data_IF_963466125158
#
_entry.id   IF_963466125158
#
_cell.length_a   1.000
_cell.length_b   1.000
_cell.length_c   1.000
_cell.angle_alpha   90.00
_cell.angle_beta   90.00
_cell.angle_gamma   90.00
#
_symmetry.space_group_name_H-M   'P 1'
#
loop_
_entity.id
_entity.type
_entity.pdbx_description
1 polymer ?
#
# COMPACT_ATOMS: atom_id res chain seq x y z
N UNK A 1 -35.60 33.83 -17.11
CA UNK A 1 -35.03 33.25 -15.73
C UNK A 1 -34.27 31.93 -16.23
N UNK A 2 -32.89 32.21 -16.45
CA UNK A 2 -32.66 30.98 -16.67
C UNK A 2 -31.82 30.18 -16.02
N UNK A 3 -32.58 29.01 -15.62
CA UNK A 3 -32.03 27.79 -14.73
C UNK A 3 -30.66 26.76 -15.83
N UNK A 4 -29.72 27.28 -15.60
CA UNK A 4 -28.50 26.84 -16.35
C UNK A 4 -28.42 25.04 -16.12
N UNK A 5 -28.86 24.45 -16.57
CA UNK A 5 -28.17 22.96 -16.63
C UNK A 5 -26.70 23.11 -15.99
N UNK A 6 -26.23 23.45 -15.14
CA UNK A 6 -24.55 22.78 -14.59
C UNK A 6 -24.34 21.25 -14.58
N UNK A 7 -24.39 20.88 -16.16
CA UNK A 7 -23.37 19.28 -16.55
C UNK A 7 -22.79 19.15 -14.69
N UNK A 8 -23.14 18.87 -13.82
CA UNK A 8 -21.81 18.30 -12.40
C UNK A 8 -21.28 17.34 -12.84
N UNK A 9 -20.31 17.28 -13.87
CA UNK A 9 -19.56 16.73 -14.15
C UNK A 9 -19.27 16.29 -12.15
N UNK A 10 -20.12 14.79 -11.44
CA UNK A 10 -19.60 13.83 -10.60
C UNK A 10 -17.96 12.99 -11.04
N UNK A 11 -16.90 14.03 -10.95
CA UNK A 11 -15.80 14.00 -10.66
C UNK A 11 -16.38 13.80 -9.10
N UNK A 12 -16.73 12.25 -8.78
CA UNK A 12 -16.26 11.57 -7.62
C UNK A 12 -14.73 11.62 -7.30
N UNK A 13 -14.49 11.82 -6.04
CA UNK A 13 -13.05 11.78 -5.97
C UNK A 13 -12.27 10.57 -6.90
N UNK A 14 -11.25 10.85 -7.77
CA UNK A 14 -10.24 9.53 -8.03
C UNK A 14 -9.84 8.50 -6.96
N UNK A 15 -10.81 8.00 -6.74
CA UNK A 15 -9.85 6.91 -5.47
C UNK A 15 -8.17 7.29 -5.61
N UNK A 16 -8.14 8.19 -5.01
CA UNK A 16 -5.93 8.23 -5.14
C UNK A 16 -5.83 6.91 -5.16
N UNK A 17 -5.09 6.57 -6.47
CA UNK A 17 -4.44 5.29 -6.74
C UNK A 17 -3.20 5.63 -5.20
N UNK A 18 -3.19 4.45 -5.04
CA UNK A 18 -2.30 3.91 -3.31
C UNK A 18 -0.91 4.35 -4.64
N UNK A 19 0.08 5.56 -3.36
CA UNK A 19 1.46 5.76 -4.44
C UNK A 19 2.10 4.39 -5.07
N UNK A 20 2.75 4.02 -5.46
CA UNK A 20 3.52 2.79 -5.72
C UNK A 20 5.07 3.25 -6.48
N UNK A 21 5.83 2.33 -6.83
CA UNK A 21 7.33 2.74 -7.61
C UNK A 21 6.95 1.79 -8.96
N UNK A 22 6.88 2.73 -9.73
CA UNK A 22 6.71 2.22 -11.07
C UNK A 22 7.81 1.23 -11.59
N UNK A 23 7.67 -0.39 -12.06
CA UNK A 23 8.28 -1.57 -12.46
C UNK A 23 8.74 -2.18 -11.09
N UNK A 24 8.33 -2.25 -9.78
CA UNK A 24 8.32 -3.07 -8.47
C UNK A 24 6.94 -3.82 -8.78
N UNK A 25 6.90 -4.72 -9.70
CA UNK A 25 5.91 -5.55 -9.93
C UNK A 25 5.47 -6.46 -9.13
N UNK A 26 6.32 -6.70 -8.22
CA UNK A 26 6.51 -7.55 -6.54
C UNK A 26 5.79 -6.89 -5.73
N UNK A 27 6.24 -5.34 -5.59
CA UNK A 27 5.84 -4.60 -4.46
C UNK A 27 6.61 -4.94 -3.81
N UNK A 28 7.79 -5.14 -3.44
CA UNK A 28 8.99 -5.36 -2.65
C UNK A 28 9.92 -4.47 -2.26
N UNK A 29 9.40 -3.05 -2.60
CA UNK A 29 10.23 -1.67 -2.58
C UNK A 29 11.47 -1.72 -3.33
N UNK A 30 11.88 -2.45 -4.40
CA UNK A 30 13.10 -2.60 -5.09
C UNK A 30 13.32 -3.25 -6.65
N UNK A 31 12.94 -2.22 -7.46
CA UNK A 31 13.12 -2.71 -9.02
C UNK A 31 14.47 -3.61 -9.15
N UNK A 32 13.91 -4.60 -9.56
CA UNK A 32 15.22 -5.91 -9.69
C UNK A 32 14.82 -7.31 -10.41
N UNK A 33 15.63 -8.56 -11.25
CA UNK A 33 14.97 -9.52 -11.33
C UNK A 33 13.75 -9.92 -10.82
N UNK A 34 13.24 -9.75 -9.55
CA UNK A 34 12.54 -10.80 -9.12
C UNK A 34 10.94 -9.91 -9.62
N UNK A 35 10.69 -8.61 -10.48
CA UNK A 35 10.04 -8.17 -10.69
C UNK A 35 9.39 -8.53 -11.95
N UNK A 36 10.44 -8.95 -13.09
CA UNK A 36 10.60 -9.65 -14.08
C UNK A 36 9.91 -10.79 -14.07
N UNK A 37 10.13 -11.67 -12.78
CA UNK A 37 9.80 -12.87 -12.75
C UNK A 37 8.32 -12.91 -12.63
N UNK A 38 8.18 -12.14 -11.47
CA UNK A 38 6.94 -11.72 -10.96
C UNK A 38 5.80 -11.54 -12.00
N UNK A 39 5.88 -10.83 -12.93
CA UNK A 39 5.06 -10.43 -13.99
C UNK A 39 5.24 -11.53 -14.96
N UNK A 40 6.70 -12.23 -15.48
CA UNK A 40 6.48 -13.28 -16.16
C UNK A 40 5.90 -14.59 -15.81
N UNK A 41 5.66 -14.66 -14.57
CA UNK A 41 4.71 -15.74 -13.82
C UNK A 41 3.50 -15.68 -13.63
N UNK A 42 3.26 -14.16 -13.67
CA UNK A 42 1.31 -13.87 -14.05
C UNK A 42 0.91 -14.18 -15.19
N UNK A 43 1.83 -13.54 -16.42
CA UNK A 43 1.13 -14.12 -18.12
C UNK A 43 1.40 -15.11 -18.28
N UNK A 44 2.06 -16.05 -17.79
CA UNK A 44 2.41 -17.50 -18.73
C UNK A 44 2.54 -18.54 -17.63
N UNK A 45 2.50 -18.62 -16.48
CA UNK A 45 2.49 -19.79 -15.45
C UNK A 45 1.13 -19.78 -14.62
N UNK A 46 0.47 -18.79 -15.12
CA UNK A 46 -1.08 -18.57 -14.37
C UNK A 46 -0.49 -18.52 -12.48
N UNK A 47 0.73 -17.41 -12.33
CA UNK A 47 0.80 -17.19 -11.50
C UNK A 47 -0.04 -15.75 -10.84
N UNK A 48 -0.28 -15.71 -9.86
CA UNK A 48 -1.21 -13.96 -9.24
C UNK A 48 -1.16 -13.21 -9.80
N UNK A 49 -1.90 -11.95 -9.91
CA UNK A 49 -2.33 -10.95 -10.47
C UNK A 49 -0.92 -10.38 -9.34
N UNK A 50 -0.45 -9.36 -9.90
CA UNK A 50 0.36 -8.10 -8.97
C UNK A 50 -1.08 -7.51 -8.51
N UNK A 51 -0.88 -7.21 -6.99
CA UNK A 51 -1.70 -6.55 -6.17
C UNK A 51 -1.84 -4.80 -7.02
N UNK A 52 -0.34 -4.42 -7.55
CA UNK A 52 -0.31 -3.21 -8.77
C UNK A 52 -0.07 -3.42 -9.53
N UNK A 53 -1.16 -3.35 -10.16
CA UNK A 53 -1.09 -3.73 -11.79
C UNK A 53 0.09 -2.19 -12.07
N UNK A 54 -0.18 -1.08 -11.99
CA UNK A 54 0.40 0.11 -12.31
C UNK A 54 2.18 0.11 -12.27
N UNK A 55 2.31 -1.08 -10.81
CA UNK A 55 3.59 -0.90 -10.73
C UNK A 55 4.39 -1.87 -11.72
N UNK A 56 3.70 -3.16 -12.16
CA UNK A 56 4.03 -4.21 -13.31
C UNK A 56 3.68 -3.20 -15.01
N UNK A 57 3.21 -2.60 -14.87
CA UNK A 57 3.23 -1.91 -16.18
C UNK A 57 4.86 -0.83 -15.89
N UNK A 58 5.68 -1.46 -16.18
CA UNK A 58 6.83 -1.02 -16.69
C UNK A 58 6.95 0.57 -17.53
N UNK A 59 6.02 -0.11 -18.94
CA UNK A 59 6.93 0.79 -20.26
C UNK A 59 5.30 2.02 -20.26
N UNK A 60 4.37 2.08 -19.04
CA UNK A 60 3.07 2.74 -18.84
C UNK A 60 2.49 3.04 -20.01
N UNK A 61 1.85 1.80 -20.69
CA UNK A 61 0.63 1.79 -21.42
C UNK A 61 -0.38 1.37 -21.19
N UNK A 62 -0.69 1.31 -20.42
CA UNK A 62 -1.88 0.78 -19.92
C UNK A 62 -2.38 -1.01 -19.61
N UNK A 63 -1.09 -1.18 -20.20
CA UNK A 63 -1.15 -3.10 -19.75
C UNK A 63 -0.38 -3.56 -19.59
N UNK A 64 -0.50 -4.64 -18.52
CA UNK A 64 0.45 -6.03 -18.05
C UNK A 64 0.80 -6.72 -19.33
N UNK A 65 2.11 -6.36 -19.83
CA UNK A 65 2.42 -7.73 -20.83
C UNK A 65 3.63 -8.08 -21.20
N UNK A 66 3.95 -8.51 -21.83
CA UNK A 66 5.77 -9.25 -21.93
C UNK A 66 6.83 -7.54 -22.21
N UNK A 67 6.27 -6.83 -22.91
CA UNK A 67 6.85 -5.48 -23.25
C UNK A 67 7.93 -5.48 -21.83
N UNK A 68 6.70 -5.31 -20.54
CA UNK A 68 6.87 -4.50 -18.98
C UNK A 68 8.16 -5.35 -18.69
N UNK A 69 8.23 -6.52 -18.59
CA UNK A 69 9.38 -7.75 -18.53
C UNK A 69 10.36 -7.24 -18.87
N UNK A 70 10.57 -6.83 -20.41
CA UNK A 70 11.59 -6.53 -21.13
C UNK A 70 11.97 -5.41 -21.08
N UNK A 71 11.37 -4.49 -20.42
CA UNK A 71 11.31 -2.96 -20.56
C UNK A 71 12.33 -3.14 -19.09
N UNK A 72 12.04 -3.86 -18.27
CA UNK A 72 12.76 -4.42 -16.95
C UNK A 72 14.22 -4.28 -17.12
N UNK A 73 13.87 -5.14 -18.07
CA UNK A 73 15.59 -6.21 -18.36
C UNK A 73 16.76 -5.12 -18.75
N UNK A 74 15.89 -4.49 -19.66
CA UNK A 74 16.86 -3.23 -20.87
C UNK A 74 16.64 -2.37 -19.80
N UNK A 75 16.69 -1.84 -18.57
CA UNK A 75 16.49 -0.84 -17.73
C UNK A 75 17.85 -1.31 -16.48
N UNK A 76 17.35 -2.43 -16.30
CA UNK A 76 18.48 -2.84 -15.14
C UNK A 76 19.76 -3.29 -15.88
N UNK A 77 19.39 -3.92 -16.94
CA UNK A 77 20.95 -4.29 -17.57
C UNK A 77 21.68 -4.26 -19.16
N UNK A 78 20.85 -3.11 -19.74
CA UNK A 78 20.87 -2.37 -21.24
C UNK A 78 21.33 -0.90 -20.63
N UNK A 79 21.51 -0.32 -19.83
CA UNK A 79 21.25 1.08 -19.54
C UNK A 79 19.60 1.80 -20.23
N UNK A 80 18.96 1.30 -20.81
CA UNK A 80 17.72 1.54 -21.25
C UNK A 80 16.90 2.99 -20.51
N UNK A 81 15.76 3.17 -20.45
CA UNK A 81 15.15 4.33 -20.35
C UNK A 81 14.95 3.90 -18.82
N UNK A 82 15.00 4.90 -18.13
CA UNK A 82 14.19 5.05 -16.34
C UNK A 82 12.77 4.54 -16.68
N UNK A 83 12.17 4.15 -15.68
CA UNK A 83 10.79 3.83 -15.74
C UNK A 83 10.42 5.41 -15.68
N UNK A 84 8.90 5.27 -16.45
CA UNK A 84 7.92 6.81 -16.18
C UNK A 84 8.32 6.94 -14.95
N UNK A 85 7.09 8.03 -14.20
CA UNK A 85 7.01 8.39 -13.16
C UNK A 85 5.52 7.44 -12.92
N UNK A 86 5.59 6.71 -11.67
CA UNK A 86 6.79 7.27 -10.10
C UNK A 86 7.67 6.50 -9.96
N UNK A 87 8.70 7.32 -10.61
CA UNK A 87 10.34 6.50 -10.22
C UNK A 87 11.04 7.09 -10.06
N UNK A 88 12.17 7.01 -8.83
CA UNK A 88 12.66 5.90 -7.96
C UNK A 88 12.02 5.62 -6.64
N UNK A 89 11.01 6.88 -6.50
CA UNK A 89 10.21 7.18 -5.02
C UNK A 89 9.19 6.75 -5.50
N UNK A 90 8.05 6.20 -4.14
CA UNK A 90 6.26 6.18 -4.47
C UNK A 90 5.93 7.77 -5.18
N UNK A 91 5.09 7.67 -5.42
CA UNK A 91 4.24 8.51 -6.08
C UNK A 91 2.74 8.11 -6.85
N UNK A 92 2.03 8.70 -7.62
CA UNK A 92 0.64 8.46 -7.79
C UNK A 92 0.98 8.05 -8.95
N UNK A 93 0.24 7.82 -10.38
CA UNK A 93 0.28 7.85 -11.86
C UNK A 93 -0.19 9.10 -12.42
N UNK A 94 0.60 9.66 -12.94
CA UNK A 94 0.46 11.20 -13.79
C UNK A 94 -0.38 11.12 -14.81
N UNK A 95 -0.48 10.04 -15.50
CA UNK A 95 -0.96 9.26 -16.64
C UNK A 95 -2.49 9.32 -16.48
N UNK A 96 -2.53 8.34 -15.40
CA UNK A 96 -3.95 7.90 -14.33
C UNK A 96 -4.98 7.03 -16.16
N UNK A 97 -4.50 5.78 -16.34
CA UNK A 97 -5.55 4.73 -16.93
C UNK A 97 -6.41 3.35 -16.44
N UNK A 98 -6.38 2.48 -16.81
CA UNK A 98 -7.23 1.81 -16.03
C UNK A 98 -6.78 0.95 -15.29
N UNK A 99 -5.55 0.46 -15.66
CA UNK A 99 -5.14 -0.44 -14.22
C UNK A 99 -5.20 0.32 -13.39
N UNK A 100 -4.88 -0.11 -12.07
CA UNK A 100 -4.90 0.27 -10.46
C UNK A 100 -3.93 0.20 -9.72
N UNK A 101 -3.87 0.38 -8.50
CA UNK A 101 -3.09 -0.04 -7.44
C UNK A 101 -3.70 -0.23 -6.04
N UNK A 102 -4.32 -1.23 -6.30
CA UNK A 102 -4.94 -1.77 -4.93
C UNK A 102 -4.03 -2.16 -3.57
N UNK A 103 -3.13 -2.35 -4.04
CA UNK A 103 -1.92 -2.50 -2.46
C UNK A 103 -0.60 -2.32 -2.97
N UNK A 104 0.08 -1.61 -2.44
CA UNK A 104 1.44 -1.52 -2.30
C UNK A 104 2.50 -0.90 -0.95
N UNK A 105 2.43 -2.06 -0.61
CA UNK A 105 2.95 -2.44 0.64
C UNK A 105 4.20 -1.27 1.50
N UNK A 106 5.43 -0.92 0.46
CA UNK A 106 6.50 0.03 0.47
C UNK A 106 6.61 1.31 0.17
N UNK A 107 5.21 1.59 -0.52
CA UNK A 107 4.40 2.98 -0.37
C UNK A 107 3.98 3.47 0.65
N UNK A 108 2.92 2.25 1.54
CA UNK A 108 2.16 2.71 2.24
C UNK A 108 2.30 4.22 3.32
N UNK A 109 3.58 4.30 3.76
CA UNK A 109 4.17 5.13 4.75
C UNK A 109 3.86 6.91 3.57
N UNK A 110 3.73 6.59 2.15
CA UNK A 110 3.38 7.94 1.53
C UNK A 110 1.63 8.42 1.83
N UNK A 111 0.95 7.90 2.02
CA UNK A 111 -0.68 7.96 2.88
C UNK A 111 -0.34 8.92 4.00
N UNK A 112 -1.36 9.85 4.69
CA UNK A 112 -1.22 9.96 5.75
C UNK A 112 -1.04 9.32 6.92
N UNK A 113 0.09 8.98 7.60
CA UNK A 113 0.03 7.83 8.46
C UNK A 113 -0.41 7.91 9.88
N UNK A 114 -1.79 7.60 9.96
CA UNK A 114 -2.43 7.58 11.44
C UNK A 114 -1.81 6.63 12.65
N UNK A 115 -1.51 7.69 13.37
CA UNK A 115 -0.53 7.01 14.17
C UNK A 115 -1.23 6.05 14.99
N UNK A 116 -0.36 4.57 15.47
CA UNK A 116 -1.00 3.60 15.74
C UNK A 116 -1.87 2.52 14.87
N UNK A 117 -1.92 2.81 13.51
CA UNK A 117 -2.27 1.59 12.61
C UNK A 117 -1.24 1.55 12.38
N UNK A 118 -0.96 0.02 12.31
CA UNK A 118 0.29 -0.86 12.10
C UNK A 118 0.13 -1.80 10.92
N UNK A 119 -0.92 -2.04 10.42
CA UNK A 119 -1.48 -2.87 9.49
C UNK A 119 -1.76 -1.85 8.25
N UNK A 120 -1.44 -0.57 8.39
CA UNK A 120 -1.83 0.46 7.05
C UNK A 120 -2.95 0.60 6.27
N UNK A 121 -4.02 0.14 7.03
CA UNK A 121 -5.65 0.18 6.30
C UNK A 121 -6.44 1.49 6.33
N UNK A 122 -6.06 2.31 6.95
CA UNK A 122 -6.54 3.55 7.40
C UNK A 122 -7.09 3.75 8.60
N UNK A 123 -7.41 2.57 9.62
CA UNK A 123 -8.53 2.61 11.12
C UNK A 123 -7.22 2.61 12.14
N UNK A 124 -7.44 2.86 13.29
CA UNK A 124 -7.06 2.30 14.19
C UNK A 124 -7.59 0.83 15.01
N UNK A 125 -7.54 -0.14 15.09
CA UNK A 125 -8.62 -1.05 15.50
C UNK A 125 -7.62 -1.99 16.26
N UNK A 126 -8.25 -3.27 16.49
CA UNK A 126 -7.83 -4.15 17.41
C UNK A 126 -6.45 -5.25 16.13
N UNK A 127 -6.36 -4.81 15.15
CA UNK A 127 -5.94 -5.61 14.04
C UNK A 127 -4.58 -5.26 13.98
N UNK A 128 -4.52 -3.59 14.21
CA UNK A 128 -3.29 -3.00 14.61
C UNK A 128 -2.70 -3.68 15.94
N UNK A 129 -3.29 -3.77 17.19
CA UNK A 129 -2.46 -4.11 17.87
C UNK A 129 -2.00 -6.21 18.03
N UNK A 130 -2.93 -6.89 16.87
CA UNK A 130 -2.28 -8.03 16.49
C UNK A 130 -0.91 -8.05 15.84
N UNK A 131 -0.46 -6.56 14.53
CA UNK A 131 0.13 -6.87 13.68
C UNK A 131 1.52 -6.45 15.03
N UNK A 132 1.23 -5.74 15.90
CA UNK A 132 2.65 -5.48 16.79
C UNK A 132 2.87 -6.59 17.62
N UNK A 133 1.66 -7.08 17.92
CA UNK A 133 2.44 -8.77 18.77
C UNK A 133 3.25 -9.57 17.84
N UNK A 134 2.68 -9.39 16.22
CA UNK A 134 3.65 -10.79 15.60
C UNK A 134 4.50 -9.86 15.74
N UNK A 135 4.80 -8.74 15.28
CA UNK A 135 5.96 -7.92 14.84
C UNK A 135 7.04 -8.65 16.24
N UNK A 136 6.40 -8.09 17.77
CA UNK A 136 7.35 -8.47 18.57
C UNK A 136 8.00 -9.86 19.07
N UNK A 137 7.22 -10.40 18.74
CA UNK A 137 6.97 -12.20 18.93
C UNK A 137 7.36 -13.43 17.88
N UNK A 138 7.31 -12.53 16.64
CA UNK A 138 7.58 -13.45 15.25
C UNK A 138 8.61 -12.83 14.91
N UNK A 139 9.05 -11.51 15.17
CA UNK A 139 9.83 -11.03 14.03
C UNK A 139 9.79 -10.76 12.59
N UNK A 140 8.28 -10.41 12.30
CA UNK A 140 7.25 -10.10 11.08
C UNK A 140 7.81 -8.60 10.40
N UNK A 141 8.36 -8.32 9.54
CA UNK A 141 8.46 -6.97 9.63
C UNK A 141 7.33 -6.33 9.13
N UNK A 142 7.14 -5.39 9.32
CA UNK A 142 6.00 -4.35 9.70
C UNK A 142 6.17 -3.47 8.23
N UNK A 143 5.02 -3.30 7.41
CA UNK A 143 4.86 -2.59 6.54
C UNK A 143 4.67 -0.97 6.61
N UNK A 144 3.69 -0.64 7.55
CA UNK A 144 4.12 0.28 8.71
C UNK A 144 5.30 1.03 9.74
N UNK A 145 5.78 0.96 9.55
CA UNK A 145 7.05 0.64 11.11
C UNK A 145 6.88 2.25 11.48
N UNK A 146 6.86 3.05 11.00
CA UNK A 146 6.54 4.54 11.63
C UNK A 146 5.02 5.01 11.90
N UNK A 147 3.93 4.18 11.69
CA UNK A 147 2.82 4.14 12.00
C UNK A 147 2.71 3.09 13.74
N UNK A 148 3.29 2.15 13.42
CA UNK A 148 3.65 1.21 14.43
C UNK A 148 4.23 1.53 15.57
N UNK A 149 5.17 2.82 15.93
CA UNK A 149 6.16 3.10 16.47
C UNK A 149 5.03 4.54 17.09
N UNK A 150 3.91 4.10 17.57
CA UNK A 150 3.23 4.80 18.25
C UNK A 150 3.55 6.15 19.52
N UNK A 151 4.76 5.54 20.26
CA UNK A 151 5.38 6.50 20.80
C UNK A 151 6.42 7.29 20.50
N UNK A 152 6.71 7.31 19.42
CA UNK A 152 7.77 7.45 18.62
C UNK A 152 9.17 7.85 19.15
N UNK A 153 9.49 6.68 19.59
CA UNK A 153 11.01 6.29 20.66
C UNK A 153 11.64 5.34 19.25
N UNK A 154 11.33 5.30 18.03
CA UNK A 154 12.19 5.17 17.12
C UNK A 154 12.19 3.00 16.83
N UNK A 155 12.12 2.78 17.79
CA UNK A 155 11.51 1.20 17.93
C UNK A 155 9.95 0.60 18.05
N UNK A 156 9.32 -0.06 17.28
CA UNK A 156 8.03 -0.72 17.41
C UNK A 156 8.42 -1.95 18.61
N UNK A 157 7.60 -1.84 19.41
CA UNK A 157 7.72 -3.17 20.76
C UNK A 157 6.05 -2.64 21.73
N UNK A 158 6.23 -3.10 22.70
CA UNK A 158 4.76 -3.63 23.22
C UNK A 158 4.49 -2.01 23.87
N UNK A 159 5.16 -0.92 23.95
CA UNK A 159 5.30 0.22 24.62
C UNK A 159 4.01 0.74 23.29
N UNK A 160 4.57 0.40 22.30
CA UNK A 160 3.25 0.90 20.76
C UNK A 160 2.11 0.67 20.98
N UNK A 161 2.22 -1.06 21.11
CA UNK A 161 1.24 -1.62 21.52
C UNK A 161 -0.05 -1.21 22.55
N UNK A 162 0.40 -0.45 23.84
CA UNK A 162 0.15 -0.24 24.93
C UNK A 162 -0.98 1.34 24.52
N UNK A 163 -0.27 1.96 23.62
CA UNK A 163 -0.81 3.19 22.95
C UNK A 163 -1.77 3.54 22.18
N UNK A 164 -1.94 2.21 21.22
CA UNK A 164 -2.69 1.84 20.26
C UNK A 164 -3.99 1.58 21.33
N UNK A 165 -3.72 0.80 22.19
CA UNK A 165 -4.64 0.13 22.70
C UNK A 165 -5.55 1.13 24.08
N UNK A 166 -4.68 2.32 24.56
CA UNK A 166 -5.45 3.47 24.58
C UNK A 166 -6.54 4.36 23.79
N UNK A 167 -5.82 4.42 22.28
CA UNK A 167 -7.08 5.18 21.50
C UNK A 167 -8.38 4.21 21.35
N UNK A 168 -8.34 2.81 21.29
CA UNK A 168 -8.91 1.83 20.81
C UNK A 168 -10.20 1.87 22.48
N UNK A 169 -9.94 2.08 23.52
CA UNK A 169 -10.43 2.39 24.78
C UNK A 169 -11.22 3.39 25.09
N UNK A 170 -10.61 4.71 24.50
CA UNK A 170 -11.39 6.06 24.44
C UNK A 170 -12.82 5.82 22.86
N UNK A 171 -13.25 4.58 22.50
CA UNK A 171 -14.44 4.57 22.15
C UNK A 171 -15.18 3.96 22.87
N UNK A 172 -16.34 4.77 23.19
CA UNK A 172 -17.00 4.50 24.77
C UNK A 172 -17.07 2.78 25.18
N UNK A 173 -16.81 2.59 26.30
CA UNK A 173 -16.45 1.20 27.15
C UNK A 173 -18.62 0.84 26.74
N UNK A 174 -18.87 0.31 26.19
CA UNK A 174 -19.53 -0.29 26.62
C UNK A 174 -19.82 -1.22 27.85
N UNK A 175 -20.74 -0.90 28.60
CA UNK A 175 -20.89 -0.88 30.25
C UNK A 175 -20.82 -2.31 29.81
N UNK A 176 -20.05 -3.27 30.36
CA UNK A 176 -20.16 -4.72 31.09
C UNK A 176 -21.01 -4.91 32.18
N UNK A 177 -21.98 -4.80 32.43
CA UNK A 177 -23.18 -5.59 33.36
C UNK A 177 -22.15 -7.13 33.87
N UNK A 178 -21.52 -7.08 35.28
CA UNK A 178 -20.61 -7.98 35.97
C UNK A 178 -21.95 -8.87 37.04
N UNK A 179 -23.55 -8.55 36.82
CA UNK A 179 -24.55 -8.74 37.75
C UNK A 179 -25.40 -10.57 36.85
N UNK A 180 -25.07 -10.62 35.95
CA UNK A 180 -25.32 -11.78 35.10
C UNK A 180 -24.54 -13.01 35.82
N UNK A 181 -24.02 -13.47 36.46
CA UNK A 181 -23.82 -14.89 37.04
C UNK A 181 -25.06 -15.66 38.48
N UNK A 182 -25.83 -15.97 37.83
CA UNK A 182 -26.93 -17.00 38.23
C UNK A 182 -25.91 -18.44 38.53
#
# INVERSE_FOLDING_TARGET
MVCSLILASFLGPRLAADPFIRGDGNADGSINMTDVISTLSFLFLGGSAPACQDAADTDDNGLVQLTDAIYTLNFLFSGGAQPPAPWPGCGEDPGGDKLGCADFPPCAGARPVILGDANCDGVVDQDDGEIIRDHVTMGLELCCRTAADANQDGIVNVNDAVLILNVLIDAEPTAVDCDSVD
#
